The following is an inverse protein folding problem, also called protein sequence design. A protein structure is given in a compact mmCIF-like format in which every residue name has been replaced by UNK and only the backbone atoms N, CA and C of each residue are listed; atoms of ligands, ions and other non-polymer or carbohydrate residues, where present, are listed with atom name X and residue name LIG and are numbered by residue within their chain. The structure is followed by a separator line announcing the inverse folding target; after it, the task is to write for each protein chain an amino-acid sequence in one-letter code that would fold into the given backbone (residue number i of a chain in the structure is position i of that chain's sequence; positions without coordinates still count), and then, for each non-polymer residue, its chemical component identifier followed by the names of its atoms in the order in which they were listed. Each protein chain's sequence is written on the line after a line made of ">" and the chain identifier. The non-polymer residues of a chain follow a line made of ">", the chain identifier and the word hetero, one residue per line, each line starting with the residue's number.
data_IF_424664354121
#
_entry.id   IF_424664354121
#
_cell.length_a   1.000
_cell.length_b   1.000
_cell.length_c   1.000
_cell.angle_alpha   90.00
_cell.angle_beta   90.00
_cell.angle_gamma   90.00
#
_symmetry.space_group_name_H-M   'P 1'
#
loop_
_entity.id
_entity.type
_entity.pdbx_description
1 polymer ?
#
# COMPACT_ATOMS: atom_id res chain seq x y z
N UNK A 1 -17.94 2.99 -12.17
CA UNK A 1 -17.10 2.73 -10.74
C UNK A 1 -18.23 1.62 -10.20
N UNK A 2 -17.94 0.01 -10.59
CA UNK A 2 -18.45 -1.11 -9.89
C UNK A 2 -18.33 -0.95 -8.28
N UNK A 3 -18.89 -1.31 -7.53
CA UNK A 3 -18.73 -1.12 -6.07
C UNK A 3 -17.88 -2.20 -5.76
N UNK A 4 -16.96 -2.02 -5.29
CA UNK A 4 -15.94 -2.16 -4.31
C UNK A 4 -16.30 -3.00 -3.36
N UNK A 5 -16.60 -4.58 -3.16
CA UNK A 5 -17.32 -5.22 -1.95
C UNK A 5 -16.06 -4.70 -1.22
N UNK A 6 -16.55 -3.90 -0.35
CA UNK A 6 -15.25 -3.50 1.10
C UNK A 6 -15.82 -5.08 2.10
N UNK A 7 -14.41 -5.98 1.99
CA UNK A 7 -14.17 -6.71 2.79
C UNK A 7 -14.23 -6.18 4.02
N UNK A 8 -14.90 -6.64 5.07
CA UNK A 8 -14.62 -6.25 6.57
C UNK A 8 -13.39 -5.86 6.95
N UNK A 9 -13.11 -4.62 6.77
CA UNK A 9 -11.26 -4.76 7.67
C UNK A 9 -11.50 -3.91 9.04
N UNK A 10 -12.71 -3.83 9.13
CA UNK A 10 -13.15 -3.35 11.13
C UNK A 10 -13.25 -4.28 11.60
N UNK A 11 -14.02 -5.36 11.11
CA UNK A 11 -13.66 -6.45 11.45
C UNK A 11 -12.45 -7.15 11.74
N UNK A 12 -11.88 -7.57 10.53
CA UNK A 12 -10.23 -7.95 11.20
C UNK A 12 -9.29 -7.63 11.56
N UNK A 13 -9.58 -6.15 11.46
CA UNK A 13 -8.57 -5.23 12.73
C UNK A 13 -8.71 -5.04 14.04
N UNK A 14 -10.05 -5.27 14.09
CA UNK A 14 -11.04 -5.72 15.62
C UNK A 14 -10.23 -7.09 16.23
N UNK A 15 -10.36 -8.46 15.22
CA UNK A 15 -9.85 -9.65 15.23
C UNK A 15 -8.22 -9.64 15.61
N UNK A 16 -7.57 -8.96 14.72
CA UNK A 16 -6.53 -8.77 15.09
C UNK A 16 -5.84 -8.18 16.72
N UNK A 17 -6.62 -7.26 16.82
CA UNK A 17 -6.15 -6.63 18.41
C UNK A 17 -6.43 -7.03 19.42
N UNK A 18 -8.25 -8.14 19.23
CA UNK A 18 -8.43 -8.79 20.20
C UNK A 18 -7.19 -9.96 20.18
N UNK A 19 -6.24 -10.88 19.41
CA UNK A 19 -5.24 -11.63 19.33
C UNK A 19 -4.05 -10.83 20.00
N UNK A 20 -3.43 -9.92 19.54
CA UNK A 20 -2.68 -8.92 20.25
C UNK A 20 -2.67 -9.24 21.58
N UNK A 21 -3.77 -8.59 22.17
CA UNK A 21 -4.33 -8.67 23.50
C UNK A 21 -4.74 -10.03 24.56
N UNK A 22 -4.78 -11.22 23.69
CA UNK A 22 -4.57 -12.28 24.34
C UNK A 22 -3.08 -12.36 24.33
N UNK A 23 -2.19 -12.35 23.31
CA UNK A 23 -0.97 -12.31 23.54
C UNK A 23 -0.10 -11.97 24.24
N UNK A 24 -0.27 -10.32 25.08
CA UNK A 24 0.18 -9.55 25.64
C UNK A 24 -0.23 -10.01 27.47
N UNK A 25 -1.57 -10.64 26.85
CA UNK A 25 -2.14 -11.35 28.47
C UNK A 25 -1.40 -12.29 28.67
N UNK A 26 -0.82 -13.24 28.23
CA UNK A 26 -0.54 -14.30 27.68
C UNK A 26 1.04 -14.30 28.55
N UNK A 27 1.85 -13.51 27.97
CA UNK A 27 3.27 -12.53 28.69
C UNK A 27 3.32 -12.18 29.80
N UNK A 28 2.07 -11.49 30.47
CA UNK A 28 1.77 -10.81 31.87
C UNK A 28 1.68 -11.94 32.44
N UNK A 29 1.00 -13.03 32.46
CA UNK A 29 0.75 -14.11 33.46
C UNK A 29 1.99 -14.93 33.28
N UNK A 30 2.35 -15.63 32.43
CA UNK A 30 3.47 -16.17 32.59
C UNK A 30 5.12 -15.04 33.41
N UNK A 31 4.81 -14.23 32.74
CA UNK A 31 6.19 -13.14 33.65
C UNK A 31 5.50 -13.08 35.24
N UNK A 32 4.08 -12.49 35.53
CA UNK A 32 3.62 -12.84 36.98
C UNK A 32 4.20 -14.18 37.65
N UNK A 33 3.87 -15.12 37.17
CA UNK A 33 3.71 -16.93 38.00
C UNK A 33 5.26 -17.04 37.91
N UNK A 34 6.08 -16.55 36.94
CA UNK A 34 7.53 -17.52 37.32
C UNK A 34 8.30 -15.69 38.43
N UNK A 35 8.33 -14.82 38.56
CA UNK A 35 8.41 -14.12 39.39
C UNK A 35 7.78 -14.39 40.98
N UNK A 36 7.22 -15.46 40.77
CA UNK A 36 5.91 -15.67 42.15
C UNK A 36 6.34 -16.70 42.60
N UNK A 37 7.07 -17.71 41.93
CA UNK A 37 7.75 -19.08 41.69
C UNK A 37 7.20 -20.36 42.22
N UNK A 38 6.06 -20.05 41.59
CA UNK A 38 5.02 -20.82 40.98
C UNK A 38 5.13 -21.34 39.21
N UNK A 39 6.26 -22.52 38.60
CA UNK A 39 6.08 -22.78 37.83
C UNK A 39 5.26 -22.43 37.15
N UNK A 40 5.04 -21.44 36.03
CA UNK A 40 4.22 -21.30 34.82
C UNK A 40 3.80 -22.62 34.18
N UNK A 41 4.71 -23.66 33.78
CA UNK A 41 4.56 -24.64 33.56
C UNK A 41 3.82 -25.78 34.12
N UNK A 42 3.61 -25.46 35.29
CA UNK A 42 2.82 -26.50 36.64
C UNK A 42 1.36 -26.05 36.19
N UNK A 43 1.25 -24.82 35.98
CA UNK A 43 -0.08 -24.43 35.92
C UNK A 43 -0.86 -24.72 34.88
N UNK A 44 0.48 -24.44 33.41
CA UNK A 44 -0.66 -24.86 32.63
C UNK A 44 -0.59 -26.11 32.23
N UNK A 45 0.04 -26.68 32.46
CA UNK A 45 -0.56 -28.54 32.59
C UNK A 45 -1.43 -29.00 33.24
N UNK A 46 -1.70 -27.90 34.35
CA UNK A 46 -2.70 -28.71 35.27
C UNK A 46 -4.12 -28.18 34.65
N UNK A 47 -3.70 -26.64 34.19
CA UNK A 47 -5.19 -26.35 33.26
C UNK A 47 -5.63 -26.49 31.75
N UNK A 48 -4.63 -28.08 31.76
CA UNK A 48 -4.47 -28.63 30.64
C UNK A 48 -4.66 -30.32 30.86
N UNK A 49 -4.36 -30.17 32.50
CA UNK A 49 -4.86 -31.86 32.73
C UNK A 49 -6.49 -31.79 33.44
N UNK A 50 -6.86 -30.56 33.99
CA UNK A 50 -8.41 -30.59 34.09
C UNK A 50 -9.41 -31.00 32.94
N UNK A 51 -8.76 -31.39 31.96
CA UNK A 51 -9.50 -31.90 30.69
C UNK A 51 -10.08 -34.11 31.05
N UNK A 52 -9.82 -34.02 32.03
CA UNK A 52 -10.67 -35.53 32.54
C UNK A 52 -11.58 -35.36 34.00
N UNK A 53 -12.64 -35.78 33.25
CA UNK A 53 -14.18 -35.55 34.55
C UNK A 53 -13.68 -36.70 35.60
N UNK A 54 -13.62 -36.05 36.37
CA UNK A 54 -13.84 -36.79 38.01
C UNK A 54 -14.23 -35.98 39.04
N UNK A 55 -15.48 -36.48 39.90
CA UNK A 55 -16.16 -35.96 40.65
C UNK A 55 -15.80 -35.06 41.85
N UNK A 56 -16.91 -33.67 42.47
CA UNK A 56 -15.73 -32.87 43.03
C UNK A 56 -15.83 -33.52 44.64
N UNK A 57 -14.42 -33.21 45.14
CA UNK A 57 -14.35 -32.67 46.71
C UNK A 57 -13.69 -31.47 46.88
N UNK A 58 -14.65 -29.96 47.00
CA UNK A 58 -14.59 -29.38 48.08
C UNK A 58 -13.34 -28.90 48.22
N UNK A 59 -12.69 -27.72 47.99
CA UNK A 59 -12.40 -26.52 48.81
C UNK A 59 -12.62 -25.41 48.18
N UNK A 60 -13.54 -24.19 48.69
CA UNK A 60 -13.52 -23.22 48.21
C UNK A 60 -12.60 -22.53 48.92
N UNK A 61 -11.56 -21.82 47.40
CA UNK A 61 -10.52 -20.65 47.95
C UNK A 61 -9.66 -20.37 46.27
N UNK A 62 -10.98 -20.44 45.43
CA UNK A 62 -10.35 -20.41 43.92
C UNK A 62 -10.22 -18.67 44.15
N UNK A 63 -8.85 -18.46 44.10
CA UNK A 63 -8.49 -16.96 44.25
C UNK A 63 -8.56 -16.49 43.07
N UNK A 64 -9.44 -15.61 42.52
CA UNK A 64 -9.48 -15.11 41.31
C UNK A 64 -8.05 -15.06 40.04
N UNK A 65 -7.78 -16.15 39.66
CA UNK A 65 -6.98 -16.10 38.22
C UNK A 65 -7.41 -16.22 37.24
N UNK A 66 -7.09 -15.27 36.72
CA UNK A 66 -7.12 -14.41 35.51
C UNK A 66 -7.18 -15.83 34.78
N UNK A 67 -8.28 -16.46 34.48
CA UNK A 67 -8.57 -17.93 33.75
C UNK A 67 -8.41 -17.80 32.34
N UNK A 68 -6.52 -18.08 31.88
CA UNK A 68 -6.30 -17.88 30.32
C UNK A 68 -6.50 -19.29 29.90
N UNK A 69 -7.73 -18.76 28.63
CA UNK A 69 -7.82 -19.89 27.78
C UNK A 69 -7.22 -20.27 26.46
N UNK A 70 -5.88 -20.77 26.47
CA UNK A 70 -5.07 -21.05 25.51
C UNK A 70 -5.89 -21.41 24.05
N UNK A 71 -7.42 -21.86 24.52
CA UNK A 71 -8.03 -22.55 23.15
C UNK A 71 -8.84 -21.16 22.69
N UNK A 72 -8.94 -19.99 23.16
CA UNK A 72 -9.85 -18.59 22.57
C UNK A 72 -8.80 -18.32 21.44
N UNK A 73 -7.29 -18.05 21.77
CA UNK A 73 -6.29 -17.72 21.10
C UNK A 73 -6.31 -18.31 19.30
N UNK A 74 -6.40 -19.83 20.09
CA UNK A 74 -5.92 -21.13 18.60
C UNK A 74 -7.14 -21.14 17.65
N UNK A 75 -8.51 -20.46 18.37
CA UNK A 75 -9.69 -20.40 17.83
C UNK A 75 -9.73 -18.94 17.15
N UNK A 76 -8.77 -17.69 17.82
CA UNK A 76 -9.16 -16.77 17.07
C UNK A 76 -8.30 -16.97 15.61
N UNK A 77 -6.76 -17.44 15.92
CA UNK A 77 -6.06 -17.40 15.04
C UNK A 77 -6.62 -18.52 13.47
N UNK A 78 -7.06 -19.60 14.06
CA UNK A 78 -8.22 -20.16 12.78
C UNK A 78 -9.36 -19.20 12.41
N UNK A 79 -9.85 -19.02 12.95
CA UNK A 79 -10.82 -18.10 12.25
C UNK A 79 -10.22 -17.13 11.65
N UNK A 80 -9.35 -16.06 11.80
CA UNK A 80 -8.50 -15.26 11.23
C UNK A 80 -7.99 -16.15 9.59
N UNK A 81 -7.93 -17.26 9.79
CA UNK A 81 -7.03 -17.44 8.36
C UNK A 81 -8.37 -18.06 7.72
N UNK A 82 -9.03 -18.71 8.64
CA UNK A 82 -10.59 -19.32 7.67
C UNK A 82 -11.25 -17.94 6.79
N UNK A 83 -10.92 -16.87 7.53
CA UNK A 83 -11.70 -15.33 6.68
C UNK A 83 -10.55 -14.62 5.09
N UNK A 84 -9.16 -15.09 5.86
CA UNK A 84 -7.97 -14.53 4.54
C UNK A 84 -7.70 -15.55 3.54
N UNK A 85 -7.70 -16.71 3.99
CA UNK A 85 -7.84 -17.74 2.90
C UNK A 85 -9.33 -18.15 1.96
N UNK A 86 -10.48 -17.34 2.17
CA UNK A 86 -11.37 -17.84 1.75
C UNK A 86 -11.75 -17.37 0.12
N UNK A 87 -11.63 -18.28 -0.69
CA UNK A 87 -12.31 -17.45 -2.11
C UNK A 87 -12.42 -16.47 -2.29
N UNK A 88 -13.73 -16.00 -1.56
CA UNK A 88 -13.92 -14.85 -1.96
C UNK A 88 -13.50 -13.76 -0.88
N UNK A 89 -12.70 -13.70 -0.25
CA UNK A 89 -11.67 -12.44 0.38
C UNK A 89 -10.61 -11.68 -0.95
N UNK A 90 -11.53 -10.59 -1.33
CA UNK A 90 -10.62 -10.05 -2.25
C UNK A 90 -10.18 -9.09 -1.37
N UNK A 91 -8.89 -9.53 -0.92
CA UNK A 91 -7.44 -8.78 -0.26
C UNK A 91 -6.88 -7.57 -1.54
N UNK A 92 -6.83 -6.68 -0.51
CA UNK A 92 -6.02 -5.74 -1.93
C UNK A 92 -4.60 -6.47 -2.25
N UNK A 93 -4.03 -5.82 -3.39
CA UNK A 93 -3.23 -6.46 -3.75
C UNK A 93 -1.85 -5.23 -2.94
N UNK A 94 -0.93 -5.72 -2.26
CA UNK A 94 0.18 -5.23 -1.41
C UNK A 94 1.51 -5.35 -2.17
N UNK A 95 1.80 -4.17 -2.81
CA UNK A 95 3.05 -4.65 -3.45
C UNK A 95 4.05 -5.20 -2.07
N UNK A 96 5.10 -5.65 -3.24
CA UNK A 96 6.31 -6.22 -1.62
C UNK A 96 7.20 -5.50 -1.36
N UNK A 97 7.16 -4.32 -1.71
CA UNK A 97 8.57 -3.34 -1.05
C UNK A 97 7.42 -2.85 0.38
N UNK A 98 6.24 -2.55 0.39
CA UNK A 98 5.53 -2.08 1.23
C UNK A 98 5.75 -2.99 2.54
N UNK A 99 6.03 -4.22 2.14
CA UNK A 99 6.27 -5.05 3.29
C UNK A 99 7.49 -5.24 4.00
N UNK A 100 8.60 -5.03 3.00
CA UNK A 100 10.28 -4.30 3.40
C UNK A 100 9.91 -3.20 4.53
N UNK A 101 9.00 -2.31 3.71
CA UNK A 101 8.58 -1.38 4.60
C UNK A 101 8.12 -1.25 6.34
N UNK A 102 7.49 -2.22 6.17
CA UNK A 102 6.60 -2.99 8.15
C UNK A 102 7.38 -3.59 8.56
N UNK A 103 8.75 -4.98 8.18
CA UNK A 103 9.45 -5.31 8.19
C UNK A 103 10.47 -4.83 9.53
N UNK A 104 11.06 -3.75 8.57
CA UNK A 104 12.03 -2.70 9.27
C UNK A 104 11.24 -1.66 10.34
N UNK A 105 9.87 -1.73 10.14
CA UNK A 105 9.69 -1.29 11.47
C UNK A 105 9.19 0.33 11.01
N UNK A 106 9.60 0.42 9.60
CA UNK A 106 8.86 1.40 9.06
C UNK A 106 7.77 2.15 8.34
N UNK A 107 7.61 3.66 9.38
CA UNK A 107 6.15 4.25 8.59
C UNK A 107 5.61 3.54 7.05
N UNK A 108 4.73 2.45 6.32
CA UNK A 108 4.47 2.61 5.01
C UNK A 108 3.70 3.32 4.48
N UNK A 109 3.65 4.77 4.93
CA UNK A 109 2.83 6.21 4.43
C UNK A 109 4.16 6.60 3.45
N UNK A 110 5.36 6.36 3.67
CA UNK A 110 6.38 6.97 3.18
C UNK A 110 6.66 6.81 2.06
N UNK A 111 6.68 5.03 1.78
CA UNK A 111 6.48 4.49 0.62
C UNK A 111 5.40 4.81 -0.34
N UNK A 112 3.73 5.39 0.10
CA UNK A 112 3.00 5.94 -0.62
C UNK A 112 3.15 6.97 -1.00
N UNK A 113 3.61 7.58 0.14
CA UNK A 113 4.66 9.41 -0.56
C UNK A 113 5.43 9.27 -1.25
N UNK A 114 6.90 8.67 -1.22
CA UNK A 114 7.61 8.29 -2.35
C UNK A 114 7.29 7.96 -3.81
N UNK A 115 6.26 6.81 -3.62
CA UNK A 115 5.46 6.32 -4.80
C UNK A 115 4.68 7.60 -5.99
N UNK A 116 3.92 8.46 -4.94
CA UNK A 116 2.83 9.72 -5.46
C UNK A 116 4.42 10.87 -6.21
N UNK A 117 5.86 10.57 -5.28
CA UNK A 117 6.91 11.95 -5.57
C UNK A 117 7.72 11.02 -7.11
N UNK A 118 7.79 9.75 -7.06
CA UNK A 118 8.30 9.21 -8.11
C UNK A 118 7.17 9.24 -9.28
N UNK A 119 6.15 9.26 -9.33
CA UNK A 119 5.24 9.23 -10.72
C UNK A 119 4.85 10.72 -10.27
N UNK A 120 5.21 11.35 -9.95
CA UNK A 120 4.91 13.21 -10.72
C UNK A 120 5.86 13.35 -11.07
N UNK A 121 7.70 13.14 -10.48
CA UNK A 121 8.88 13.49 -11.49
C UNK A 121 9.14 12.69 -12.39
N UNK A 122 8.86 11.33 -12.63
CA UNK A 122 8.38 10.59 -13.80
C UNK A 122 7.89 11.43 -15.02
N UNK A 123 6.45 11.60 -14.70
CA UNK A 123 5.30 12.29 -15.77
C UNK A 123 6.06 14.06 -16.01
N UNK A 124 6.52 14.67 -14.98
CA UNK A 124 7.10 15.83 -15.44
C UNK A 124 8.00 15.39 -16.72
N UNK A 125 9.04 14.66 -15.88
CA UNK A 125 10.28 14.36 -17.21
C UNK A 125 9.97 13.87 -17.91
N UNK A 126 9.30 12.79 -18.42
CA UNK A 126 8.10 12.44 -19.69
C UNK A 126 7.80 13.26 -20.49
N UNK A 127 6.99 14.17 -19.90
CA UNK A 127 6.32 15.61 -20.61
C UNK A 127 7.43 16.44 -21.06
N UNK A 128 8.42 16.81 -19.97
CA UNK A 128 9.83 17.59 -20.66
C UNK A 128 10.34 16.89 -21.58
N UNK A 129 10.66 15.99 -21.45
CA UNK A 129 11.40 14.76 -23.34
C UNK A 129 10.33 14.98 -24.40
N UNK A 130 9.06 14.64 -24.01
CA UNK A 130 8.13 14.57 -25.38
C UNK A 130 8.09 15.95 -26.13
N UNK A 131 8.41 17.35 -25.11
CA UNK A 131 8.33 18.92 -25.45
C UNK A 131 10.04 18.65 -26.41
N UNK A 132 10.87 18.84 -25.53
CA UNK A 132 12.19 18.36 -26.03
C UNK A 132 12.44 18.28 -27.57
N UNK A 133 11.74 16.70 -27.45
CA UNK A 133 12.29 16.12 -28.74
C UNK A 133 10.83 16.52 -30.03
N UNK A 134 9.95 17.21 -29.39
CA UNK A 134 8.73 17.81 -30.03
C UNK A 134 9.63 19.21 -30.67
N UNK A 135 9.97 20.24 -30.15
CA UNK A 135 11.24 21.42 -30.63
C UNK A 135 12.32 20.44 -31.44
N UNK A 136 12.76 19.92 -31.19
CA UNK A 136 14.39 19.50 -31.97
C UNK A 136 13.55 18.83 -33.42
N UNK A 137 12.23 18.35 -33.16
CA UNK A 137 11.63 17.86 -34.84
C UNK A 137 11.35 19.10 -35.69
N UNK A 138 10.79 20.25 -34.80
CA UNK A 138 10.35 21.87 -35.52
C UNK A 138 11.50 21.65 -36.47
N UNK A 139 12.64 22.27 -35.13
CA UNK A 139 14.01 22.79 -35.69
C UNK A 139 14.70 22.02 -36.89
N UNK A 140 14.70 20.53 -36.40
CA UNK A 140 15.62 19.53 -37.57
C UNK A 140 14.51 19.84 -39.09
N UNK A 141 13.50 19.77 -39.09
CA UNK A 141 12.52 20.01 -40.41
C UNK A 141 12.90 21.21 -41.11
N UNK A 142 12.82 22.46 -40.22
CA UNK A 142 12.90 24.22 -41.03
C UNK A 142 14.74 23.86 -41.67
N UNK A 143 16.01 23.14 -40.79
CA UNK A 143 17.15 22.94 -41.44
C UNK A 143 16.97 22.13 -42.66
N UNK A 144 16.49 20.65 -42.71
CA UNK A 144 16.09 20.28 -43.53
C UNK A 144 15.29 21.13 -44.60
N UNK A 145 14.24 21.69 -44.72
CA UNK A 145 12.97 22.80 -45.48
C UNK A 145 14.58 23.64 -46.39
N UNK A 146 15.20 23.90 -45.39
CA UNK A 146 16.29 25.36 -46.10
C UNK A 146 17.02 24.47 -46.60
N UNK A 147 17.76 23.10 -46.25
CA UNK A 147 19.14 23.11 -46.96
C UNK A 147 18.81 21.99 -47.81
N UNK A 148 17.75 21.25 -48.08
CA UNK A 148 17.44 20.77 -49.58
C UNK A 148 15.28 20.62 -49.78
N UNK A 149 15.49 21.57 -50.76
CA UNK A 149 14.36 22.23 -51.32
C UNK A 149 13.31 21.02 -51.68
N UNK A 150 14.24 20.05 -52.54
CA UNK A 150 13.13 19.20 -53.08
C UNK A 150 12.46 18.28 -51.85
N UNK A 151 12.94 17.99 -51.00
CA UNK A 151 12.38 16.71 -49.75
C UNK A 151 11.49 18.08 -48.80
N UNK A 152 11.37 19.04 -49.05
CA UNK A 152 10.24 20.33 -48.34
C UNK A 152 8.77 19.59 -48.66
N UNK A 153 8.28 19.19 -49.50
CA UNK A 153 7.01 18.38 -49.36
C UNK A 153 7.15 17.01 -48.51
N UNK A 154 8.07 15.93 -48.27
CA UNK A 154 8.25 14.93 -47.81
C UNK A 154 8.55 15.47 -46.30
N UNK A 155 8.83 16.43 -45.91
CA UNK A 155 9.24 17.38 -44.59
C UNK A 155 7.62 17.23 -44.12
N UNK A 156 7.05 18.12 -44.73
CA UNK A 156 6.09 18.80 -44.83
C UNK A 156 4.82 17.96 -44.07
N UNK A 157 4.86 16.70 -44.95
CA UNK A 157 3.85 15.55 -45.03
C UNK A 157 4.42 14.58 -43.44
N UNK A 158 5.14 14.85 -43.04
CA UNK A 158 6.21 13.91 -41.96
C UNK A 158 5.57 14.75 -40.64
N UNK A 159 6.15 16.14 -40.64
CA UNK A 159 5.30 16.99 -39.66
C UNK A 159 3.91 16.93 -39.31
N UNK A 160 3.31 16.85 -39.95
CA UNK A 160 1.77 16.76 -40.67
C UNK A 160 1.01 15.52 -39.64
N UNK A 161 1.72 14.34 -39.99
CA UNK A 161 1.39 13.03 -39.64
C UNK A 161 1.85 12.83 -37.89
N UNK A 162 3.33 13.81 -37.53
CA UNK A 162 3.65 13.52 -36.56
C UNK A 162 3.38 14.70 -35.20
N UNK A 163 2.61 15.37 -35.63
CA UNK A 163 1.18 16.53 -35.06
C UNK A 163 2.69 17.67 -34.85
N UNK A 164 3.42 17.77 -35.49
CA UNK A 164 4.41 19.10 -35.79
C UNK A 164 3.70 20.36 -36.51
N UNK A 165 4.68 21.77 -35.99
CA UNK A 165 4.69 22.86 -36.05
C UNK A 165 4.51 22.96 -37.54
N UNK A 166 3.61 23.58 -38.63
CA UNK A 166 3.80 23.38 -39.60
C UNK A 166 4.57 24.91 -40.53
N UNK A 167 5.67 24.41 -41.17
CA UNK A 167 7.05 25.14 -41.42
C UNK A 167 6.54 25.90 -42.33
N UNK A 168 4.86 27.06 -42.39
CA UNK A 168 4.20 28.20 -43.32
C UNK A 168 4.08 29.40 -42.24
N UNK A 169 4.05 29.25 -40.91
CA UNK A 169 3.55 29.90 -39.63
C UNK A 169 4.86 31.04 -39.04
N UNK A 170 6.04 30.69 -39.51
CA UNK A 170 6.71 31.96 -39.16
C UNK A 170 6.70 33.06 -39.39
N UNK A 171 6.00 33.87 -40.41
CA UNK A 171 5.78 34.85 -41.08
C UNK A 171 4.66 35.86 -40.47
N UNK A 172 4.25 35.90 -39.23
CA UNK A 172 3.47 37.49 -38.82
C UNK A 172 2.84 36.44 -37.50
N UNK A 173 3.21 36.97 -36.73
CA UNK A 173 2.53 37.86 -35.55
C UNK A 173 3.66 38.74 -34.58
N UNK A 174 4.00 40.12 -34.75
CA UNK A 174 4.53 40.98 -34.39
C UNK A 174 3.98 42.69 -34.64
N UNK A 175 2.13 42.68 -34.35
CA UNK A 175 2.00 44.22 -34.32
C UNK A 175 0.69 44.20 -33.63
N UNK A 176 1.07 45.13 -32.22
CA UNK A 176 -0.37 45.76 -31.76
C UNK A 176 -1.49 44.95 -31.38
N UNK A 177 -0.95 45.05 -29.39
CA UNK A 177 -2.09 45.69 -29.13
C UNK A 177 -1.56 46.31 -27.65
N UNK A 178 -1.66 47.41 -27.79
CA UNK A 178 -1.46 48.36 -26.33
C UNK A 178 -2.77 49.16 -25.98
N UNK A 179 -3.34 49.34 -25.07
CA UNK A 179 -4.02 50.20 -24.64
C UNK A 179 -5.48 49.72 -24.37
N UNK A 180 -5.56 49.03 -23.09
CA UNK A 180 -7.36 49.96 -22.45
C UNK A 180 -7.14 49.58 -21.19
N UNK A 181 -6.47 50.34 -20.31
CA UNK A 181 -7.15 50.93 -18.78
C UNK A 181 -8.63 51.18 -18.66
N UNK A 182 -9.66 50.79 -18.43
CA UNK A 182 -10.73 51.22 -17.30
C UNK A 182 -11.76 50.79 -16.90
#
# INVERSE_FOLDING_TARGET
>A
MAPVDRTDHDGLEQQLKDIIQDLYQVMVQVSTYDTTGRSSREVLSNEMFVIHPSPPSRTQNASRATSFHPKTLSQSLQSLHATTSSPHATLPSVPPELLEYVENGRNPDIYTREFVELVRRGNQLMRGKCHAFGDFRDVLAQEMASAMPELRADVEKILSETGGKSLMNGSGTGSADSTSAS
#
